data_IF_002486902145
#
_entry.id   IF_002486902145
#
_cell.length_a   1.000
_cell.length_b   1.000
_cell.length_c   1.000
_cell.angle_alpha   90.00
_cell.angle_beta   90.00
_cell.angle_gamma   90.00
#
_symmetry.space_group_name_H-M   'P 1'
#
loop_
_entity.id
_entity.type
_entity.pdbx_description
1 polymer ?
#
# COMPACT_ATOMS: atom_id res chain seq x y z
N UNK A 1 18.70 -0.11 18.02
CA UNK A 1 17.71 -0.91 17.44
C UNK A 1 17.22 -1.13 16.46
N UNK A 2 17.04 -2.53 16.09
CA UNK A 2 17.32 -2.81 15.16
C UNK A 2 15.71 -3.10 14.79
N UNK A 3 15.06 -2.41 13.23
CA UNK A 3 13.85 -2.32 12.93
C UNK A 3 13.00 -3.61 11.85
N UNK A 4 12.25 -3.68 11.82
CA UNK A 4 11.56 -4.90 11.30
C UNK A 4 9.91 -5.08 10.79
N UNK A 5 9.82 -3.01 10.88
CA UNK A 5 7.77 -2.83 10.90
C UNK A 5 8.14 -1.94 9.97
N UNK A 6 8.99 -2.48 8.48
CA UNK A 6 8.82 -1.68 7.50
C UNK A 6 7.57 -1.66 6.58
N UNK A 7 6.78 -2.46 6.87
CA UNK A 7 5.27 -2.79 6.25
C UNK A 7 4.17 -2.17 7.32
N UNK A 8 4.62 -1.93 8.18
CA UNK A 8 3.84 -0.40 8.57
C UNK A 8 4.37 1.34 8.37
N UNK A 9 4.98 1.62 8.35
CA UNK A 9 5.81 2.30 7.66
C UNK A 9 7.33 2.27 7.81
N UNK A 10 8.06 2.70 6.64
CA UNK A 10 9.58 2.89 6.66
C UNK A 10 10.27 4.11 7.44
N UNK A 11 10.92 3.47 8.59
CA UNK A 11 11.71 4.41 10.06
C UNK A 11 12.64 5.38 8.97
N UNK A 12 13.86 4.27 8.45
CA UNK A 12 14.76 5.00 7.72
C UNK A 12 14.21 5.59 6.45
N UNK A 13 14.49 6.91 5.85
CA UNK A 13 14.69 7.87 5.08
C UNK A 13 15.46 8.22 4.19
N UNK A 14 15.40 7.98 3.11
CA UNK A 14 17.36 8.99 2.19
C UNK A 14 17.61 10.28 2.55
N UNK A 15 17.96 10.86 2.74
CA UNK A 15 18.48 12.24 3.08
C UNK A 15 18.23 12.92 1.93
N UNK A 16 17.98 12.83 1.23
CA UNK A 16 17.17 14.00 0.31
C UNK A 16 15.99 14.12 0.39
N UNK A 17 15.06 13.10 0.73
CA UNK A 17 13.67 13.19 1.49
C UNK A 17 13.80 14.21 2.73
N UNK A 18 14.51 14.15 3.52
CA UNK A 18 14.83 14.72 4.52
C UNK A 18 14.78 16.41 3.94
N UNK A 19 16.03 16.57 3.40
CA UNK A 19 16.43 17.78 2.86
C UNK A 19 15.22 18.92 2.21
N UNK A 20 14.70 18.00 0.91
CA UNK A 20 13.37 18.12 0.47
C UNK A 20 12.52 18.54 1.08
N UNK A 21 11.78 17.94 1.87
CA UNK A 21 10.76 18.75 2.89
C UNK A 21 10.95 19.98 3.91
N UNK A 22 12.14 19.52 4.27
CA UNK A 22 13.26 20.70 4.71
C UNK A 22 12.99 22.06 4.57
N UNK A 23 13.66 22.02 2.91
CA UNK A 23 13.56 23.21 2.20
C UNK A 23 12.22 23.64 1.79
N UNK A 24 11.45 22.65 1.30
CA UNK A 24 10.15 22.97 1.19
C UNK A 24 9.31 23.92 2.56
N UNK A 25 9.72 23.43 3.79
CA UNK A 25 9.16 24.47 4.51
C UNK A 25 9.50 25.78 5.11
N UNK A 26 10.79 26.16 4.47
CA UNK A 26 11.40 27.93 4.49
C UNK A 26 10.92 27.98 3.43
N UNK A 27 10.78 27.88 1.90
CA UNK A 27 10.38 28.03 0.67
C UNK A 27 9.20 27.62 -0.33
N UNK A 28 8.20 27.08 0.02
CA UNK A 28 7.26 26.97 -0.62
C UNK A 28 6.03 27.97 -0.13
N UNK A 29 5.49 28.54 -0.93
CA UNK A 29 3.94 29.43 -0.36
C UNK A 29 3.24 28.44 -1.27
N UNK A 30 1.53 28.92 -1.15
CA UNK A 30 0.86 28.52 -1.70
C UNK A 30 0.48 28.03 -3.32
N UNK A 31 0.65 27.10 -3.87
CA UNK A 31 0.62 26.81 -5.22
C UNK A 31 -0.63 27.20 -5.60
N UNK A 32 -1.94 27.55 -5.17
CA UNK A 32 -3.00 27.43 -5.68
C UNK A 32 -3.42 28.97 -6.75
N UNK A 33 -2.43 30.14 -6.46
CA UNK A 33 -2.58 30.99 -7.38
C UNK A 33 -1.51 32.32 -7.16
N UNK A 34 -1.16 32.11 -6.49
CA UNK A 34 0.15 32.72 -6.58
C UNK A 34 0.91 33.03 -8.07
N UNK A 35 1.47 34.19 -8.29
CA UNK A 35 2.55 34.75 -9.15
C UNK A 35 3.63 35.20 -8.67
N UNK A 36 3.98 34.95 -7.16
CA UNK A 36 5.68 35.30 -6.51
C UNK A 36 6.15 33.70 -6.90
N UNK A 37 7.69 33.82 -6.97
CA UNK A 37 8.18 32.56 -6.89
C UNK A 37 7.57 32.27 -5.48
N UNK A 38 7.42 31.98 -4.44
CA UNK A 38 6.85 30.70 -3.53
C UNK A 38 5.79 30.39 -4.22
N UNK A 39 5.24 30.57 -4.67
CA UNK A 39 3.92 29.97 -5.49
C UNK A 39 4.22 28.97 -6.37
N UNK A 40 4.75 29.46 -7.55
CA UNK A 40 5.25 29.56 -8.45
C UNK A 40 5.89 27.54 -8.48
N UNK A 41 6.94 27.89 -7.34
CA UNK A 41 8.10 26.87 -7.32
C UNK A 41 6.94 25.75 -6.59
N UNK A 42 6.36 25.90 -5.24
CA UNK A 42 5.32 24.93 -5.06
C UNK A 42 4.66 24.34 -6.00
N UNK A 43 3.68 25.31 -7.14
CA UNK A 43 3.54 24.39 -8.38
C UNK A 43 3.76 23.61 -9.17
N UNK A 44 5.38 24.01 -9.25
CA UNK A 44 6.37 23.58 -10.01
C UNK A 44 6.53 21.74 -9.38
N UNK A 45 6.96 22.34 -8.17
CA UNK A 45 7.36 20.85 -7.83
C UNK A 45 6.15 19.88 -7.22
N UNK A 46 4.59 20.22 -7.20
CA UNK A 46 3.52 19.45 -7.26
C UNK A 46 3.75 18.58 -8.29
N UNK A 47 3.48 20.14 -9.43
CA UNK A 47 3.60 19.06 -11.09
C UNK A 47 4.14 18.14 -11.06
N UNK A 48 6.05 18.35 -10.86
CA UNK A 48 6.67 17.68 -11.49
C UNK A 48 6.77 16.04 -10.32
N UNK A 49 6.43 16.01 -8.98
CA UNK A 49 5.92 15.21 -8.83
C UNK A 49 5.02 14.20 -8.79
N UNK A 50 4.03 14.76 -9.52
CA UNK A 50 2.99 14.13 -10.61
C UNK A 50 3.37 13.39 -11.84
N UNK A 51 4.26 13.85 -12.28
CA UNK A 51 5.01 13.80 -13.51
C UNK A 51 5.57 12.40 -13.17
N UNK A 52 6.40 12.71 -11.78
CA UNK A 52 7.38 11.34 -11.54
C UNK A 52 6.54 10.05 -11.36
N UNK A 53 5.40 10.50 -10.71
CA UNK A 53 4.65 8.89 -10.08
C UNK A 53 3.77 8.39 -11.28
N UNK A 54 3.28 9.35 -12.12
CA UNK A 54 2.73 9.11 -13.56
C UNK A 54 3.72 8.46 -14.24
N UNK A 55 5.06 8.79 -15.01
CA UNK A 55 6.76 7.50 -14.47
C UNK A 55 6.04 6.12 -14.10
N UNK A 56 6.63 6.08 -13.42
CA UNK A 56 6.59 5.04 -12.29
C UNK A 56 5.41 4.36 -12.22
N UNK A 57 4.49 4.62 -12.67
CA UNK A 57 3.05 3.64 -12.24
C UNK A 57 2.61 3.69 -13.85
N UNK A 58 3.42 4.18 -15.02
CA UNK A 58 2.95 4.31 -16.66
C UNK A 58 1.71 4.70 -17.27
N UNK A 59 1.54 5.71 -16.10
CA UNK A 59 0.25 6.69 -16.33
C UNK A 59 0.06 7.38 -17.53
N UNK A 60 -1.12 8.05 -18.14
CA UNK A 60 -1.29 8.70 -19.33
C UNK A 60 -0.23 9.89 -19.20
N UNK A 61 -0.86 10.64 -18.20
CA UNK A 61 -0.40 11.67 -17.39
C UNK A 61 -0.06 12.43 -16.38
N UNK A 62 0.67 13.16 -15.52
CA UNK A 62 0.51 13.65 -14.32
C UNK A 62 -0.84 14.36 -14.03
N UNK A 63 -1.74 14.93 -14.90
CA UNK A 63 -3.37 15.06 -14.43
C UNK A 63 -4.56 13.83 -13.94
N UNK A 64 -3.41 12.57 -14.50
CA UNK A 64 -4.14 11.44 -13.69
C UNK A 64 -3.99 10.91 -12.57
N UNK A 65 -2.99 11.93 -11.84
CA UNK A 65 -2.50 11.48 -10.17
C UNK A 65 -3.42 12.42 -9.65
N UNK A 66 -4.18 12.07 -8.50
CA UNK A 66 -4.36 12.90 -7.63
C UNK A 66 -3.76 12.35 -5.69
N UNK A 67 -3.79 13.59 -5.05
CA UNK A 67 -2.80 13.42 -3.65
C UNK A 67 -3.68 13.47 -2.85
N UNK A 68 -3.70 12.31 -2.02
CA UNK A 68 -4.33 12.08 -0.49
C UNK A 68 -3.48 12.27 0.40
N UNK A 69 -4.18 12.34 1.87
CA UNK A 69 -2.95 12.21 2.89
C UNK A 69 -2.46 10.90 3.03
N UNK A 70 -3.24 9.69 2.45
CA UNK A 70 -2.55 8.07 2.63
C UNK A 70 -3.47 7.14 1.82
N UNK A 71 -3.25 6.06 1.97
CA UNK A 71 -3.95 5.30 1.04
C UNK A 71 -5.50 4.80 1.00
N UNK A 72 -5.50 5.38 2.57
CA UNK A 72 -7.16 4.49 3.41
C UNK A 72 -8.07 5.73 2.90
N UNK A 73 -7.54 7.34 2.45
CA UNK A 73 -8.10 8.38 1.78
C UNK A 73 -8.39 7.76 0.73
N UNK A 74 -7.52 7.63 -0.18
CA UNK A 74 -7.42 7.16 -1.59
C UNK A 74 -8.46 6.03 -1.88
N UNK A 75 -8.43 4.89 -0.94
CA UNK A 75 -9.73 3.91 -1.41
C UNK A 75 -10.53 4.50 -1.24
N UNK A 76 -10.66 5.22 0.20
CA UNK A 76 -12.23 5.78 0.62
C UNK A 76 -12.81 6.47 -0.64
N UNK A 77 -12.08 7.36 -1.55
CA UNK A 77 -12.83 7.80 -2.12
C UNK A 77 -12.78 7.24 -3.87
N UNK A 78 -11.73 6.27 -3.70
CA UNK A 78 -11.80 5.58 -5.06
C UNK A 78 -13.17 4.85 -4.64
N UNK A 79 -13.00 3.60 -4.18
CA UNK A 79 -14.51 3.02 -3.37
C UNK A 79 -15.89 3.80 -3.20
N UNK A 80 -15.95 4.86 -2.68
CA UNK A 80 -17.18 5.29 -2.20
C UNK A 80 -17.64 5.87 -3.60
N UNK A 81 -16.77 6.59 -4.39
CA UNK A 81 -16.99 7.65 -5.66
C UNK A 81 -17.22 6.61 -6.74
N UNK A 82 -16.91 5.73 -6.53
CA UNK A 82 -17.47 4.81 -7.89
C UNK A 82 -18.54 3.56 -7.35
N UNK A 83 -18.66 3.65 -6.45
CA UNK A 83 -19.44 2.58 -6.34
C UNK A 83 -20.97 3.02 -5.72
N UNK A 84 -21.93 2.47 -5.76
CA UNK A 84 -23.28 3.01 -5.56
C UNK A 84 -24.44 1.44 -4.97
N UNK A 85 -25.29 1.70 -3.97
CA UNK A 85 -26.13 0.66 -3.78
C UNK A 85 -26.83 -0.06 -5.07
N UNK A 86 -27.04 -1.35 -4.90
CA UNK A 86 -27.06 -2.02 -6.47
C UNK A 86 -25.67 -2.65 -7.48
N UNK A 87 -24.84 -1.95 -7.04
CA UNK A 87 -23.69 -3.02 -7.60
C UNK A 87 -22.77 -3.79 -7.24
N UNK A 88 -22.78 -4.75 -7.94
CA UNK A 88 -21.93 -6.15 -7.18
C UNK A 88 -20.48 -5.73 -6.83
N UNK A 89 -20.02 -5.87 -6.29
CA UNK A 89 -18.31 -6.01 -6.13
C UNK A 89 -17.47 -7.28 -6.00
N UNK A 90 -16.39 -7.45 -6.29
CA UNK A 90 -15.73 -8.83 -6.00
C UNK A 90 -14.23 -8.26 -5.72
N UNK A 91 -14.17 -8.70 -4.36
CA UNK A 91 -12.78 -8.74 -3.69
C UNK A 91 -12.14 -9.99 -3.16
N UNK A 92 -10.87 -9.50 -2.38
CA UNK A 92 -10.15 -11.36 -1.87
C UNK A 92 -10.42 -10.90 0.04
N UNK A 93 -10.02 -12.06 0.72
CA UNK A 93 -9.78 -12.13 1.79
C UNK A 93 -7.97 -11.72 2.32
N UNK A 94 -7.39 -10.92 1.39
CA UNK A 94 -6.36 -10.71 1.08
C UNK A 94 -6.05 -9.27 1.86
N UNK A 95 -7.76 -8.19 1.98
CA UNK A 95 -7.25 -7.39 1.65
C UNK A 95 -7.43 -7.06 3.02
N UNK A 96 -6.36 -5.39 3.41
CA UNK A 96 -6.47 -4.37 4.43
C UNK A 96 -7.74 -4.01 4.65
N UNK A 97 -8.22 -3.73 6.07
CA UNK A 97 -8.88 -3.08 6.53
C UNK A 97 -9.18 -1.71 6.20
N UNK A 98 -8.27 -0.76 5.36
CA UNK A 98 -8.50 0.49 4.43
C UNK A 98 -9.84 0.18 2.83
N UNK A 99 -9.66 -1.04 2.43
CA UNK A 99 -10.30 -1.72 1.79
C UNK A 99 -11.93 -2.53 2.35
N UNK A 100 -11.59 -3.15 2.96
CA UNK A 100 -12.80 -4.41 3.57
C UNK A 100 -13.73 -3.27 4.60
N UNK A 101 -13.59 -1.67 5.21
CA UNK A 101 -14.35 -1.10 5.52
C UNK A 101 -15.39 -0.44 4.90
N UNK A 102 -14.53 0.17 3.90
CA UNK A 102 -15.49 0.73 3.23
C UNK A 102 -16.23 0.30 2.29
N UNK A 103 -15.99 -1.16 1.68
CA UNK A 103 -17.20 -1.69 1.20
C UNK A 103 -18.27 -2.73 2.15
N UNK A 104 -17.82 -2.88 3.56
CA UNK A 104 -18.77 -3.25 4.03
C UNK A 104 -19.92 -2.21 4.14
N UNK A 105 -19.55 -0.51 4.62
CA UNK A 105 -19.85 0.38 4.69
C UNK A 105 -21.08 0.85 3.30
N UNK A 106 -20.38 0.24 2.36
CA UNK A 106 -21.30 0.70 1.30
C UNK A 106 -22.65 -0.89 1.27
N UNK A 107 -22.29 -2.10 1.47
CA UNK A 107 -22.76 -3.16 1.60
C UNK A 107 -24.01 -2.75 2.90
N UNK A 108 -23.82 -2.45 3.90
CA UNK A 108 -24.88 -1.86 4.71
C UNK A 108 -25.52 -0.96 3.94
N UNK A 109 -25.21 -0.34 3.02
CA UNK A 109 -26.06 0.43 2.07
C UNK A 109 -26.85 0.10 0.99
N UNK A 110 -26.26 -1.12 0.53
CA UNK A 110 -27.57 -1.95 -0.53
C UNK A 110 -26.63 -2.17 -1.83
N UNK A 111 -25.02 -2.04 -1.70
CA UNK A 111 -24.07 -2.80 -2.51
C UNK A 111 -24.12 -4.38 -2.18
N UNK A 112 -24.10 -4.89 -2.99
CA UNK A 112 -23.70 -6.60 -3.19
C UNK A 112 -22.05 -6.39 -3.20
N UNK A 113 -21.60 -7.43 -2.14
CA UNK A 113 -20.36 -8.17 -2.21
C UNK A 113 -20.11 -9.54 -2.10
N UNK A 114 -18.77 -9.98 -3.18
CA UNK A 114 -18.24 -11.28 -3.00
C UNK A 114 -16.99 -10.77 -2.51
N UNK A 115 -16.63 -12.32 -1.27
CA UNK A 115 -15.22 -12.03 -1.04
C UNK A 115 -14.48 -13.44 -1.17
N UNK A 116 -13.86 -13.51 -2.52
CA UNK A 116 -12.97 -14.69 -2.36
C UNK A 116 -12.01 -15.32 -1.27
N UNK A 117 -12.23 -16.56 -1.11
CA UNK A 117 -11.69 -17.22 -0.16
C UNK A 117 -9.65 -16.77 0.11
N UNK A 118 -9.45 -17.27 0.87
CA UNK A 118 -7.76 -17.48 0.46
C UNK A 118 -7.56 -19.05 1.38
N UNK A 119 -6.34 -19.77 1.09
CA UNK A 119 -6.41 -21.23 1.58
C UNK A 119 -5.37 -20.74 2.82
N UNK A 120 -4.53 -21.80 3.29
CA UNK A 120 -4.29 -21.67 4.31
C UNK A 120 -2.52 -21.00 4.16
N UNK A 121 -2.31 -21.12 2.71
CA UNK A 121 -1.17 -20.23 2.96
C UNK A 121 -0.97 -19.25 2.15
N UNK A 122 -2.27 -18.56 2.38
CA UNK A 122 -2.92 -16.98 1.80
C UNK A 122 -2.85 -16.96 0.17
N UNK A 123 -3.12 -18.23 -0.87
CA UNK A 123 -3.48 -18.11 -2.19
C UNK A 123 -4.61 -18.09 -2.63
N UNK A 124 -5.08 -17.06 -3.07
CA UNK A 124 -6.47 -17.06 -4.26
C UNK A 124 -6.08 -17.76 -5.13
N UNK A 125 -7.65 -18.49 -5.14
CA UNK A 125 -7.98 -19.06 -6.94
C UNK A 125 -8.46 -18.32 -7.53
N UNK A 126 -7.65 -18.17 -9.02
CA UNK A 126 -8.08 -17.00 -9.75
C UNK A 126 -9.21 -17.34 -10.68
N UNK A 127 -9.47 -18.39 -11.07
CA UNK A 127 -10.61 -18.97 -11.56
C UNK A 127 -12.16 -18.34 -10.98
N UNK A 128 -11.93 -18.53 -9.99
CA UNK A 128 -13.41 -17.49 -9.11
C UNK A 128 -13.88 -16.16 -9.12
N UNK A 129 -12.70 -15.69 -9.48
CA UNK A 129 -13.00 -14.09 -9.57
C UNK A 129 -14.04 -14.19 -11.24
N UNK A 130 -13.63 -14.95 -12.49
CA UNK A 130 -14.56 -15.23 -13.67
C UNK A 130 -15.59 -16.05 -13.38
N UNK A 131 -16.10 -16.40 -11.94
CA UNK A 131 -17.30 -17.33 -11.87
C UNK A 131 -18.25 -16.08 -10.89
N UNK A 132 -17.23 -15.77 -10.19
CA UNK A 132 -18.42 -14.70 -9.07
C UNK A 132 -18.66 -13.00 -9.96
N UNK A 133 -18.85 -13.02 -11.33
CA UNK A 133 -19.07 -12.30 -12.04
C UNK A 133 -20.33 -12.32 -12.23
N UNK A 134 -21.13 -10.80 -11.99
CA UNK A 134 -23.11 -10.61 -12.27
C UNK A 134 -23.64 -9.80 -12.76
N UNK A 135 -24.42 -10.24 -13.71
CA UNK A 135 -24.93 -8.80 -14.76
C UNK A 135 -24.50 -7.46 -13.31
N UNK A 136 -25.04 -7.82 -12.39
CA UNK A 136 -24.89 -5.88 -11.76
C UNK A 136 -23.13 -5.86 -11.26
N UNK A 137 -22.16 -6.83 -11.85
CA UNK A 137 -20.75 -6.50 -11.19
C UNK A 137 -20.11 -5.20 -12.03
N UNK A 138 -19.85 -4.68 -10.87
CA UNK A 138 -19.56 -3.30 -11.41
C UNK A 138 -17.83 -2.84 -11.26
N UNK A 139 -17.28 -3.62 -10.13
CA UNK A 139 -16.06 -3.26 -10.10
C UNK A 139 -14.69 -4.67 -9.41
N UNK A 140 -13.74 -5.03 -9.67
CA UNK A 140 -13.27 -5.64 -8.77
C UNK A 140 -12.15 -4.68 -8.09
N UNK A 141 -11.64 -4.93 -6.60
CA UNK A 141 -10.78 -4.20 -6.09
C UNK A 141 -9.89 -5.30 -5.21
N UNK A 142 -8.85 -5.15 -5.36
CA UNK A 142 -7.55 -6.26 -4.59
C UNK A 142 -6.60 -5.38 -4.29
N UNK A 143 -5.84 -6.10 -3.36
CA UNK A 143 -4.81 -5.75 -2.39
C UNK A 143 -3.68 -6.06 -3.57
N UNK A 144 -2.12 -5.42 -3.93
CA UNK A 144 -1.51 -6.13 -4.76
C UNK A 144 -0.21 -7.26 -4.12
N UNK A 145 -0.65 -6.53 -2.81
CA UNK A 145 0.50 -7.44 -2.15
C UNK A 145 0.10 -7.47 -0.09
N UNK A 146 0.00 -8.88 0.21
CA UNK A 146 -0.63 -9.26 1.39
C UNK A 146 0.63 -8.38 2.44
N UNK A 147 0.06 -7.17 3.41
CA UNK A 147 0.35 -6.81 4.45
C UNK A 147 0.63 -7.61 5.42
N UNK A 148 -0.26 -9.22 5.37
CA UNK A 148 0.29 -10.10 6.67
C UNK A 148 1.34 -10.97 6.20
N UNK A 149 1.02 -11.86 4.90
CA UNK A 149 1.35 -12.93 4.44
C UNK A 149 2.82 -12.68 3.19
N UNK A 150 2.72 -11.27 2.94
CA UNK A 150 3.62 -11.42 1.93
C UNK A 150 3.22 -11.62 0.42
N UNK A 151 2.19 -12.45 0.45
CA UNK A 151 1.48 -13.21 -0.92
C UNK A 151 1.35 -12.06 -2.26
N UNK A 152 1.64 -11.80 -3.24
CA UNK A 152 0.90 -11.33 -3.97
C UNK A 152 0.40 -11.57 -4.90
N UNK A 153 -0.39 -10.75 -5.41
CA UNK A 153 -1.97 -11.14 -6.29
C UNK A 153 -1.27 -10.67 -8.01
N UNK A 154 -1.60 -12.02 -8.90
CA UNK A 154 -1.21 -10.97 -10.81
C UNK A 154 -2.23 -10.44 -10.76
N UNK A 155 -1.87 -8.71 -10.92
CA UNK A 155 -2.73 -7.55 -11.45
C UNK A 155 -2.92 -7.81 -13.05
N UNK A 156 -2.30 -8.84 -13.76
CA UNK A 156 -2.21 -8.39 -15.64
C UNK A 156 -3.36 -9.98 -15.26
N UNK A 157 -3.53 -10.63 -14.52
CA UNK A 157 -4.42 -11.76 -14.75
C UNK A 157 -5.89 -10.93 -14.34
N UNK A 158 -5.89 -10.49 -13.29
CA UNK A 158 -7.20 -10.15 -12.58
C UNK A 158 -7.52 -9.04 -13.32
N UNK A 159 -6.74 -7.92 -13.79
CA UNK A 159 -7.29 -7.19 -14.78
C UNK A 159 -7.62 -6.98 -15.89
N UNK A 160 -7.17 -8.38 -16.61
CA UNK A 160 -7.79 -9.10 -17.78
C UNK A 160 -9.14 -9.40 -18.08
N UNK A 161 -9.37 -10.29 -16.77
CA UNK A 161 -11.20 -10.82 -16.14
C UNK A 161 -11.86 -9.29 -16.01
N UNK A 162 -11.07 -8.15 -15.55
CA UNK A 162 -11.94 -6.94 -15.39
C UNK A 162 -12.54 -6.42 -16.81
N UNK A 163 -11.54 -6.00 -17.40
CA UNK A 163 -11.36 -5.67 -18.80
C UNK A 163 -12.00 -6.58 -19.91
N UNK A 164 -12.42 -7.90 -20.06
CA UNK A 164 -12.88 -8.63 -20.09
C UNK A 164 -14.74 -8.38 -20.59
N UNK A 165 -15.27 -7.93 -19.14
CA UNK A 165 -16.21 -7.83 -18.74
C UNK A 165 -16.87 -6.66 -18.41
N UNK A 166 -15.95 -5.36 -18.89
CA UNK A 166 -15.92 -3.83 -18.89
C UNK A 166 -16.17 -3.60 -17.27
N UNK A 167 -15.60 -4.28 -16.20
CA UNK A 167 -15.57 -4.03 -14.84
C UNK A 167 -14.23 -2.99 -14.77
N UNK A 168 -14.49 -2.07 -13.95
CA UNK A 168 -13.28 -1.59 -13.42
C UNK A 168 -12.31 -2.16 -12.10
N UNK A 169 -11.11 -1.99 -12.42
CA UNK A 169 -9.88 -2.45 -11.64
C UNK A 169 -9.22 -1.69 -10.67
N UNK A 170 -10.05 -1.77 -9.66
CA UNK A 170 -9.34 -0.98 -7.85
C UNK A 170 -8.20 -2.03 -7.59
N UNK A 171 -6.68 -1.30 -7.50
CA UNK A 171 -5.67 -1.49 -6.90
C UNK A 171 -5.41 -0.83 -5.74
N UNK A 172 -5.38 -1.96 -4.43
CA UNK A 172 -4.49 -1.22 -3.31
C UNK A 172 -2.90 -1.37 -3.32
N UNK A 173 -2.22 -0.58 -4.40
CA UNK A 173 -0.64 -0.56 -4.00
C UNK A 173 0.36 -0.54 -2.89
N UNK A 174 -0.65 -0.62 -1.47
CA UNK A 174 0.50 0.34 -0.08
C UNK A 174 1.11 -0.35 -0.01
N UNK A 175 1.53 -1.85 -0.06
CA UNK A 175 2.62 -2.81 0.22
C UNK A 175 3.86 -2.27 -1.13
N UNK A 176 2.92 -2.18 -2.45
CA UNK A 176 4.18 -2.57 -3.44
C UNK A 176 4.04 -1.29 -4.37
N UNK A 177 3.90 -0.59 -4.33
CA UNK A 177 3.83 0.97 -4.95
C UNK A 177 5.77 1.17 -4.20
N UNK A 178 6.89 1.39 -5.36
CA UNK A 178 8.04 1.96 -4.93
C UNK A 178 8.86 0.43 -4.75
N UNK A 179 8.28 -0.58 -4.82
CA UNK A 179 9.06 -1.54 -4.47
C UNK A 179 8.96 -2.96 -5.91
N UNK A 180 7.58 -3.16 -6.31
CA UNK A 180 7.12 -3.51 -7.71
C UNK A 180 7.34 -2.97 -8.57
N UNK A 181 7.82 -3.17 -10.13
CA UNK A 181 7.41 -2.31 -10.88
C UNK A 181 5.79 -3.12 -11.52
N UNK A 182 4.92 -2.02 -11.51
CA UNK A 182 3.26 -1.30 -11.57
C UNK A 182 2.92 -0.58 -13.03
N UNK A 183 2.54 -1.37 -13.70
CA UNK A 183 1.97 -0.65 -15.16
C UNK A 183 0.93 -0.93 -15.35
N UNK A 184 0.27 0.38 -15.26
CA UNK A 184 -1.28 0.44 -14.83
C UNK A 184 -2.09 0.32 -15.89
N UNK A 185 -1.13 0.47 -17.55
CA UNK A 185 -1.82 0.13 -18.08
C UNK A 185 -1.81 -1.51 -18.98
N UNK A 186 -0.59 -1.50 -18.92
CA UNK A 186 -0.51 -3.11 -19.28
C UNK A 186 -1.27 -4.30 -18.07
N UNK A 187 -1.39 -3.69 -16.96
CA UNK A 187 -2.23 -4.27 -16.40
C UNK A 187 -3.71 -4.66 -15.88
N UNK A 188 -3.98 -3.56 -16.99
CA UNK A 188 -5.73 -2.75 -16.76
C UNK A 188 -5.68 -2.27 -15.83
N UNK A 189 -5.49 -1.79 -14.79
CA UNK A 189 -5.75 -1.08 -13.89
C UNK A 189 -6.93 0.02 -14.20
N UNK A 190 -7.76 0.84 -13.56
CA UNK A 190 -8.30 1.97 -13.29
C UNK A 190 -8.25 2.72 -12.50
N UNK A 191 -7.95 1.96 -11.65
CA UNK A 191 -7.42 3.41 -10.33
C UNK A 191 -6.39 2.04 -9.28
N UNK A 192 -5.19 2.94 -9.12
CA UNK A 192 -4.33 2.82 -8.35
C UNK A 192 -4.17 3.42 -6.88
N UNK A 193 -4.59 3.26 -5.94
CA UNK A 193 -4.16 3.98 -4.41
C UNK A 193 -3.26 2.97 -4.45
N UNK A 194 -2.51 4.17 -3.71
CA UNK A 194 -0.37 4.09 -3.07
C UNK A 194 -0.62 5.08 -1.43
N UNK A 195 0.47 4.69 -0.56
CA UNK A 195 0.72 5.69 0.17
C UNK A 195 2.34 5.92 -0.36
N UNK A 196 2.60 7.48 0.56
CA UNK A 196 3.68 7.48 0.32
C UNK A 196 4.98 7.12 1.11
N UNK A 197 4.64 7.22 2.53
CA UNK A 197 5.41 6.45 3.58
C UNK A 197 6.19 4.70 3.88
N UNK A 198 5.47 4.33 2.84
CA UNK A 198 6.30 3.04 2.71
C UNK A 198 7.40 2.79 1.83
N UNK A 199 7.10 1.35 0.81
CA UNK A 199 7.69 1.38 -0.20
C UNK A 199 8.08 2.27 -0.70
N UNK A 200 7.31 3.22 -1.14
CA UNK A 200 7.74 4.78 -1.98
C UNK A 200 8.90 5.82 -1.44
N UNK A 201 9.00 5.35 0.11
CA UNK A 201 10.14 6.05 1.30
C UNK A 201 9.68 7.45 1.44
N UNK A 202 8.77 7.90 0.97
CA UNK A 202 8.57 9.16 1.48
C UNK A 202 7.91 9.31 3.23
N UNK A 203 7.81 10.76 3.19
CA UNK A 203 7.47 11.18 4.45
C UNK A 203 5.24 10.66 4.44
N UNK A 204 5.09 11.01 5.87
CA UNK A 204 3.96 10.36 6.23
C UNK A 204 2.34 11.46 6.08
N UNK A 205 1.14 11.23 5.91
CA UNK A 205 0.65 12.09 5.97
C UNK A 205 0.54 12.68 4.36
N UNK A 206 1.21 11.96 3.11
CA UNK A 206 0.81 11.56 2.07
C UNK A 206 0.90 10.29 1.25
N UNK A 207 0.12 10.25 0.38
CA UNK A 207 -0.08 9.43 -0.75
C UNK A 207 -1.41 9.84 -1.88
N UNK A 208 -1.82 8.91 -2.41
CA UNK A 208 -2.22 9.52 -3.77
C UNK A 208 -3.11 8.37 -4.18
N UNK A 209 -4.21 8.51 -5.58
CA UNK A 209 -4.54 7.47 -6.35
C UNK A 209 -3.75 7.79 -7.98
N UNK A 210 -3.80 7.31 -8.91
CA UNK A 210 -4.02 6.92 -10.43
C UNK A 210 -5.70 6.76 -10.52
N UNK A 211 -6.12 7.50 -11.53
CA UNK A 211 -7.58 7.17 -12.30
C UNK A 211 -7.20 7.21 -13.26
N UNK A 212 -7.45 6.36 -14.37
CA UNK A 212 -7.36 6.31 -15.95
C UNK A 212 -8.60 6.90 -16.40
N UNK A 213 -8.13 7.80 -17.63
CA UNK A 213 -9.13 8.57 -18.31
C UNK A 213 -10.67 7.74 -18.45
N UNK A 214 -11.38 8.39 -18.78
CA UNK A 214 -12.82 7.84 -19.07
C UNK A 214 -13.29 7.56 -17.28
N UNK A 215 -12.74 7.07 -16.31
CA UNK A 215 -13.21 6.84 -15.41
C UNK A 215 -13.60 7.85 -13.99
N UNK A 216 -15.15 8.23 -13.69
CA UNK A 216 -15.69 9.20 -12.85
C UNK A 216 -15.61 8.95 -11.38
N UNK A 217 -15.40 9.82 -10.45
CA UNK A 217 -15.22 9.40 -9.42
C UNK A 217 -15.89 10.28 -9.22
N UNK A 218 -16.80 10.08 -8.20
CA UNK A 218 -17.55 11.47 -6.95
C UNK A 218 -16.36 11.68 -5.88
N UNK A 219 -16.50 13.14 -6.14
CA UNK A 219 -15.48 13.48 -5.04
C UNK A 219 -15.63 12.85 -3.54
N UNK A 220 -14.92 13.00 -2.67
CA UNK A 220 -15.55 12.42 -1.33
C UNK A 220 -15.59 13.91 -0.78
N UNK A 221 -14.75 14.75 -1.19
CA UNK A 221 -14.96 15.67 0.19
C UNK A 221 -14.66 17.42 -1.39
N UNK A 222 -15.27 18.22 -0.79
CA UNK A 222 -15.85 19.30 -1.85
C UNK A 222 -15.35 20.60 -1.09
N UNK A 223 -14.90 21.61 -2.03
CA UNK A 223 -14.03 22.84 -1.15
C UNK A 223 -13.84 24.03 -1.75
N UNK A 224 -12.33 24.51 -1.38
CA UNK A 224 -11.67 25.40 -1.83
C UNK A 224 -10.58 24.75 -2.95
N UNK A 225 -10.98 25.34 -4.22
CA UNK A 225 -9.46 24.43 -4.98
C UNK A 225 -8.85 25.14 -5.79
N UNK A 226 -9.04 26.67 -5.35
CA UNK A 226 -8.17 27.77 -5.46
C UNK A 226 -8.13 27.58 -7.18
N UNK A 227 -9.46 27.25 -8.13
CA UNK A 227 -10.05 27.56 -9.93
C UNK A 227 -11.58 27.48 -9.53
N UNK A 228 -12.18 28.33 -10.56
CA UNK A 228 -13.49 28.12 -10.78
C UNK A 228 -13.78 28.79 -9.43
N UNK A 229 -13.65 29.62 -8.93
CA UNK A 229 -14.44 30.55 -7.61
C UNK A 229 -16.40 30.34 -7.68
N UNK A 230 -16.55 30.87 -8.95
CA UNK A 230 -17.73 31.17 -9.42
C UNK A 230 -18.70 29.74 -9.25
N UNK A 231 -18.04 28.63 -9.71
CA UNK A 231 -19.24 27.10 -9.77
C UNK A 231 -19.58 27.03 -8.45
N UNK A 232 -20.96 26.48 -8.30
CA UNK A 232 -21.52 26.10 -7.25
C UNK A 232 -21.14 24.41 -6.76
N UNK A 233 -20.66 24.12 -7.82
CA UNK A 233 -20.12 22.40 -7.51
C UNK A 233 -18.39 22.72 -7.40
N UNK A 234 -18.06 21.68 -6.85
CA UNK A 234 -16.46 21.09 -7.20
C UNK A 234 -15.87 20.92 -8.63
N UNK A 235 -14.77 21.60 -8.79
CA UNK A 235 -14.48 21.51 -10.43
C UNK A 235 -14.38 19.71 -10.93
N UNK A 236 -14.79 19.38 -12.08
CA UNK A 236 -15.16 17.96 -12.44
C UNK A 236 -13.66 17.86 -12.84
N UNK A 237 -12.95 18.71 -13.23
CA UNK A 237 -11.15 18.07 -14.18
C UNK A 237 -10.26 17.28 -13.16
N UNK A 238 -10.09 16.94 -13.09
CA UNK A 238 -8.96 15.75 -12.81
C UNK A 238 -7.48 16.44 -12.60
N UNK A 239 -6.50 16.68 -12.24
CA UNK A 239 -6.88 15.83 -10.57
C UNK A 239 -7.45 16.60 -9.69
N UNK A 240 -8.03 18.03 -9.70
CA UNK A 240 -8.50 19.16 -9.08
C UNK A 240 -10.02 18.41 -8.26
N UNK A 241 -10.93 17.38 -9.30
CA UNK A 241 -11.90 16.93 -8.98
C UNK A 241 -11.95 16.16 -8.00
N UNK A 242 -10.82 15.50 -7.21
CA UNK A 242 -10.09 14.94 -6.03
C UNK A 242 -9.25 15.55 -5.24
N UNK A 243 -9.06 16.97 -5.33
CA UNK A 243 -8.28 17.66 -4.24
C UNK A 243 -8.82 18.92 -3.88
N UNK A 244 -9.54 18.88 -2.93
CA UNK A 244 -9.49 19.72 -1.79
C UNK A 244 -9.39 20.47 -0.99
N UNK A 245 -8.85 21.71 -1.04
CA UNK A 245 -8.44 22.20 0.02
C UNK A 245 -6.94 22.54 -0.29
N UNK A 246 -5.50 23.30 0.66
CA UNK A 246 -4.68 23.49 0.25
C UNK A 246 -3.53 21.73 -0.07
N UNK A 247 -3.34 21.58 -0.38
CA UNK A 247 -2.49 20.36 -0.85
C UNK A 247 -1.16 20.34 0.54
N UNK A 248 -0.26 18.96 0.63
CA UNK A 248 0.50 18.80 1.80
C UNK A 248 1.68 19.07 0.97
N UNK A 249 2.24 20.16 0.38
CA UNK A 249 3.14 20.78 -0.30
C UNK A 249 4.42 20.42 0.30
N UNK A 250 4.17 20.31 0.93
CA UNK A 250 6.09 19.80 2.11
C UNK A 250 6.18 18.24 2.17
N UNK A 251 5.25 17.52 1.81
CA UNK A 251 4.81 16.28 2.17
C UNK A 251 4.64 15.44 0.85
N UNK A 252 4.52 16.43 -0.44
CA UNK A 252 4.83 15.79 -2.09
C UNK A 252 6.09 16.11 -2.60
N UNK A 253 6.28 17.23 -1.83
CA UNK A 253 8.39 17.53 -2.08
C UNK A 253 9.06 16.35 -1.83
N UNK A 254 8.94 16.08 -0.85
CA UNK A 254 9.53 15.04 0.09
C UNK A 254 9.40 13.75 -0.23
N UNK A 255 8.13 13.09 -0.93
CA UNK A 255 7.51 12.03 -2.11
C UNK A 255 8.28 12.51 -3.36
N UNK A 256 8.30 13.75 -3.84
CA UNK A 256 8.94 13.68 -5.14
C UNK A 256 10.59 13.47 -5.12
N UNK A 257 11.39 13.65 -4.32
CA UNK A 257 12.82 13.36 -3.70
C UNK A 257 12.61 11.92 -3.37
N UNK A 258 11.83 11.17 -3.05
CA UNK A 258 11.76 9.54 -2.54
C UNK A 258 11.85 8.75 -3.94
N UNK A 259 10.71 9.38 -4.95
CA UNK A 259 10.26 8.69 -6.29
C UNK A 259 12.04 8.91 -7.27
N UNK A 260 12.77 10.23 -7.29
CA UNK A 260 13.52 10.46 -7.70
C UNK A 260 14.44 9.14 -7.11
N UNK A 261 14.75 9.34 -6.11
CA UNK A 261 15.50 7.94 -5.21
C UNK A 261 15.54 6.90 -5.67
N UNK A 262 14.13 6.58 -5.71
CA UNK A 262 14.05 5.37 -6.61
C UNK A 262 14.79 4.98 -7.88
N UNK A 263 14.18 5.51 -8.93
CA UNK A 263 14.25 5.72 -10.13
C UNK A 263 15.86 5.74 -10.32
N UNK A 264 16.55 6.32 -9.74
CA UNK A 264 18.07 6.54 -9.61
C UNK A 264 19.03 5.45 -9.10
N UNK A 265 18.01 4.60 -8.05
CA UNK A 265 19.19 3.55 -7.14
C UNK A 265 18.01 2.53 -7.85
N UNK A 266 17.54 2.42 -8.65
CA UNK A 266 16.55 1.35 -9.61
C UNK A 266 15.94 0.42 -8.89
N UNK A 267 14.06 -0.31 -9.01
CA UNK A 267 13.38 -0.77 -8.15
C UNK A 267 13.97 -1.76 -7.96
N UNK A 268 14.65 -2.91 -9.27
CA UNK A 268 14.40 -4.10 -8.96
C UNK A 268 15.88 -4.27 -8.08
N UNK A 269 17.03 -3.26 -8.20
CA UNK A 269 17.82 -3.38 -6.83
C UNK A 269 17.55 -3.63 -5.91
N UNK A 270 16.82 -2.12 -5.27
CA UNK A 270 15.79 -2.44 -3.95
C UNK A 270 15.21 -3.68 -3.56
N UNK A 271 13.94 -4.33 -4.58
CA UNK A 271 13.34 -5.51 -4.05
C UNK A 271 14.47 -6.63 -4.10
N UNK A 272 15.49 -7.06 -4.80
CA UNK A 272 16.23 -7.98 -4.45
C UNK A 272 17.14 -7.59 -3.49
N UNK A 273 17.36 -6.95 -3.09
CA UNK A 273 17.93 -6.52 -1.46
C UNK A 273 17.08 -6.77 -0.10
N UNK A 274 15.97 -6.53 -0.62
CA UNK A 274 14.62 -6.75 0.14
C UNK A 274 14.41 -7.73 0.61
N UNK A 275 13.91 -8.90 -0.67
CA UNK A 275 13.87 -10.67 -0.96
C UNK A 275 14.84 -11.16 -0.31
N UNK A 276 16.11 -10.75 -0.72
CA UNK A 276 17.12 -11.36 -0.33
C UNK A 276 17.63 -11.53 1.31
N UNK A 277 17.68 -10.31 2.10
CA UNK A 277 17.12 -10.47 3.29
C UNK A 277 15.92 -11.19 4.08
N UNK A 278 15.07 -11.15 3.19
CA UNK A 278 13.62 -11.70 3.65
C UNK A 278 13.67 -13.01 3.53
N UNK A 279 14.51 -13.57 2.25
CA UNK A 279 14.60 -14.97 2.32
C UNK A 279 15.99 -15.39 3.18
N UNK A 280 16.82 -14.80 3.43
CA UNK A 280 17.62 -15.59 4.91
C UNK A 280 17.50 -15.74 5.72
N UNK A 281 16.22 -14.54 6.01
CA UNK A 281 15.62 -14.79 7.74
C UNK A 281 14.44 -16.02 7.34
N UNK A 282 13.64 -15.97 6.50
CA UNK A 282 12.63 -17.13 6.43
C UNK A 282 13.26 -18.61 6.40
N UNK A 283 14.43 -18.81 5.68
CA UNK A 283 15.44 -19.69 5.88
C UNK A 283 15.77 -20.94 6.74
N UNK A 284 15.87 -19.44 7.75
CA UNK A 284 17.10 -19.75 9.18
C UNK A 284 15.79 -19.73 10.39
N UNK A 285 14.53 -19.23 10.42
CA UNK A 285 13.80 -19.37 11.57
C UNK A 285 12.76 -20.78 11.14
N UNK A 286 12.31 -20.80 10.24
CA UNK A 286 11.59 -22.11 9.55
C UNK A 286 12.08 -23.33 9.91
N UNK A 287 13.28 -23.54 10.39
CA UNK A 287 14.18 -24.61 10.88
C UNK A 287 14.28 -24.80 12.42
N UNK A 288 13.85 -23.36 13.42
CA UNK A 288 13.38 -23.29 14.71
C UNK A 288 12.35 -24.11 15.12
N UNK A 289 12.50 -25.28 15.95
CA UNK A 289 11.44 -25.76 16.55
C UNK A 289 10.53 -24.81 16.98
N UNK A 290 9.09 -25.47 17.27
CA UNK A 290 8.45 -23.85 17.89
C UNK A 290 8.20 -22.99 17.10
N UNK A 291 8.89 -23.05 15.84
CA UNK A 291 8.64 -21.49 15.23
C UNK A 291 6.96 -22.15 13.90
N UNK A 292 6.30 -21.09 13.82
CA UNK A 292 5.13 -21.95 12.67
C UNK A 292 4.92 -20.07 11.77
N UNK A 293 6.04 -20.44 10.35
CA UNK A 293 5.76 -19.42 9.47
C UNK A 293 4.21 -19.26 8.80
N UNK A 294 4.23 -18.08 8.31
CA UNK A 294 2.97 -17.66 7.45
C UNK A 294 3.22 -17.31 6.46
N UNK A 295 2.34 -17.67 5.00
CA UNK A 295 2.54 -17.81 3.64
C UNK A 295 2.78 -18.19 2.59
N UNK A 296 2.74 -18.45 1.68
CA UNK A 296 3.63 -19.23 1.07
C UNK A 296 4.81 -18.15 0.00
N UNK A 297 5.86 -19.52 0.46
CA UNK A 297 7.38 -18.86 -0.19
C UNK A 297 7.68 -19.87 -1.27
N UNK A 298 6.93 -20.76 -1.67
CA UNK A 298 7.33 -21.18 -3.20
C UNK A 298 7.94 -20.76 -4.00
N UNK A 299 7.33 -18.90 -4.03
CA UNK A 299 7.81 -17.70 -4.96
C UNK A 299 8.95 -16.96 -4.47
N UNK A 300 9.67 -16.54 -5.13
CA UNK A 300 10.36 -15.53 -4.76
C UNK A 300 9.74 -13.93 -4.97
N UNK A 301 8.97 -14.34 -6.00
CA UNK A 301 8.19 -13.00 -6.37
C UNK A 301 7.49 -12.31 -4.76
N UNK A 302 7.72 -11.98 -4.17
CA UNK A 302 6.75 -11.65 -2.82
C UNK A 302 6.90 -10.42 -2.22
N UNK A 303 6.47 -9.80 -1.28
CA UNK A 303 6.64 -8.73 -0.51
C UNK A 303 7.82 -9.03 0.39
N UNK A 304 8.66 -8.24 1.04
CA UNK A 304 9.73 -8.55 2.25
C UNK A 304 9.14 -8.87 3.57
N UNK A 305 8.13 -9.51 3.58
CA UNK A 305 7.27 -9.89 4.93
C UNK A 305 7.32 -11.24 5.25
N UNK A 306 7.88 -11.47 6.50
CA UNK A 306 7.75 -12.82 7.36
C UNK A 306 6.65 -12.91 8.39
N UNK A 307 5.63 -13.38 8.35
CA UNK A 307 4.79 -13.53 10.04
C UNK A 307 5.07 -14.72 10.22
N UNK A 308 5.53 -14.69 11.45
CA UNK A 308 5.47 -15.96 12.24
C UNK A 308 4.91 -16.00 14.01
N UNK A 309 4.68 -17.27 13.85
CA UNK A 309 4.21 -17.41 15.76
C UNK A 309 5.28 -17.92 16.13
N UNK A 310 5.72 -18.46 17.72
CA UNK A 310 6.55 -18.83 18.46
C UNK A 310 5.34 -19.39 19.26
N UNK A 311 5.67 -20.63 19.35
CA UNK A 311 4.35 -21.96 20.30
C UNK A 311 3.68 -21.62 20.45
N UNK A 312 2.84 -21.29 21.67
CA UNK A 312 1.44 -20.83 22.00
C UNK A 312 1.54 -19.22 22.07
N UNK A 313 2.54 -19.04 22.84
CA UNK A 313 2.87 -17.44 23.17
C UNK A 313 2.09 -16.48 22.17
N UNK A 314 1.10 -15.76 23.36
CA UNK A 314 0.41 -14.36 22.33
C UNK A 314 1.48 -13.49 21.50
N UNK A 315 1.51 -12.93 20.45
CA UNK A 315 2.22 -12.09 19.28
C UNK A 315 2.41 -10.68 20.24
N UNK A 316 1.53 -9.95 21.03
CA UNK A 316 2.24 -9.51 21.89
C UNK A 316 3.51 -9.42 22.80
N UNK A 317 3.10 -10.37 23.79
CA UNK A 317 4.66 -10.73 24.45
C UNK A 317 5.52 -11.16 23.36
N UNK A 318 5.85 -12.07 22.77
CA UNK A 318 7.07 -12.10 21.62
C UNK A 318 7.35 -10.82 21.03
N UNK A 319 6.76 -10.50 20.93
CA UNK A 319 7.47 -8.86 19.93
C UNK A 319 7.22 -7.63 21.26
N UNK A 320 7.67 -8.06 22.35
CA UNK A 320 7.36 -7.34 23.39
C UNK A 320 8.73 -7.99 24.09
N UNK A 321 9.08 -9.36 24.03
CA UNK A 321 10.38 -9.52 24.17
C UNK A 321 10.99 -9.24 23.50
N UNK A 322 11.27 -9.15 22.40
CA UNK A 322 12.06 -9.25 21.20
C UNK A 322 12.61 -7.46 21.25
N UNK A 323 11.57 -6.77 21.54
CA UNK A 323 12.00 -5.10 21.65
C UNK A 323 12.72 -5.05 23.10
N UNK A 324 12.23 -5.37 24.22
CA UNK A 324 13.17 -5.16 25.47
C UNK A 324 14.30 -5.82 25.60
N UNK A 325 14.83 -6.95 25.36
CA UNK A 325 15.70 -7.56 25.17
C UNK A 325 16.29 -7.88 24.39
N UNK A 326 16.13 -7.81 23.05
CA UNK A 326 16.91 -7.45 21.78
C UNK A 326 17.22 -6.00 21.44
N UNK A 327 16.23 -5.35 21.56
CA UNK A 327 16.11 -4.43 20.75
C UNK A 327 15.62 -3.97 19.26
N UNK A 328 14.66 -5.10 19.07
CA UNK A 328 14.35 -5.73 17.75
C UNK A 328 12.61 -4.95 17.96
N UNK A 329 12.57 -4.09 17.32
CA UNK A 329 10.93 -3.81 16.64
C UNK A 329 10.55 -4.39 15.50
N UNK A 330 9.24 -5.23 15.88
CA UNK A 330 8.52 -5.66 15.23
C UNK A 330 7.04 -5.32 15.04
N UNK A 331 5.76 -5.97 14.34
CA UNK A 331 4.64 -6.04 14.87
C UNK A 331 3.89 -7.19 14.80
N UNK A 332 3.18 -6.98 15.99
CA UNK A 332 2.49 -8.22 16.77
C UNK A 332 0.70 -7.81 16.23
N UNK A 333 0.09 -8.69 16.49
CA UNK A 333 -1.65 -9.01 16.32
C UNK A 333 -2.05 -8.92 15.17
N UNK A 334 -3.34 -8.49 14.92
CA UNK A 334 -4.07 -9.16 13.74
C UNK A 334 -4.05 -7.88 11.92
N UNK A 335 -2.73 -6.73 12.94
CA UNK A 335 -2.62 -6.24 11.23
C UNK A 335 -3.56 -5.33 9.69
N UNK A 336 -4.31 -5.10 10.79
CA UNK A 336 -5.27 -4.50 9.45
C UNK A 336 -5.98 -6.14 9.05
N UNK A 337 -5.77 -7.13 8.97
CA UNK A 337 -6.16 -7.93 7.89
C UNK A 337 -6.52 -9.19 8.31
N UNK A 338 -7.80 -9.29 8.66
CA UNK A 338 -8.85 -9.75 9.82
C UNK A 338 -9.56 -11.16 9.15
N UNK A 339 -9.81 -11.31 7.42
CA UNK A 339 -10.42 -12.23 6.98
C UNK A 339 -8.62 -12.90 6.73
N UNK A 340 -7.56 -12.77 6.34
CA UNK A 340 -6.14 -13.61 6.04
C UNK A 340 -5.85 -14.32 7.60
N UNK A 341 -6.63 -13.36 9.01
CA UNK A 341 -6.15 -14.17 10.23
C UNK A 341 -7.27 -15.24 10.81
N UNK A 342 -8.81 -15.30 9.61
CA UNK A 342 -9.29 -16.51 9.55
C UNK A 342 -9.15 -17.27 8.80
N UNK A 343 -8.54 -17.25 7.86
CA UNK A 343 -8.03 -18.27 6.56
C UNK A 343 -6.80 -19.42 7.35
N UNK A 344 -5.52 -18.11 7.97
CA UNK A 344 -4.65 -19.02 8.48
C UNK A 344 -4.93 -19.67 10.17
N UNK A 345 -5.91 -19.26 10.68
CA UNK A 345 -6.28 -19.69 12.15
C UNK A 345 -5.51 -18.87 12.81
N UNK A 346 -5.19 -17.79 13.19
CA UNK A 346 -4.72 -17.02 13.94
C UNK A 346 -5.40 -15.83 14.66
N UNK A 347 -6.68 -15.83 14.68
CA UNK A 347 -7.14 -14.77 15.05
C UNK A 347 -7.52 -14.80 16.31
N UNK A 348 -7.12 -15.69 17.08
CA UNK A 348 -6.80 -15.66 18.87
C UNK A 348 -5.28 -14.87 19.42
N UNK A 349 -4.03 -15.88 18.83
CA UNK A 349 -3.08 -15.42 19.25
C UNK A 349 -2.32 -14.39 18.39
N UNK A 350 -2.93 -14.16 17.27
CA UNK A 350 -2.05 -12.74 16.11
C UNK A 350 -1.17 -13.35 15.80
N UNK A 351 -0.01 -12.91 15.05
CA UNK A 351 1.17 -12.67 14.37
C UNK A 351 2.26 -11.80 14.42
N UNK A 352 3.49 -11.99 14.97
CA UNK A 352 4.64 -11.48 14.71
C UNK A 352 4.90 -10.89 13.30
N UNK A 353 4.69 -9.86 13.05
CA UNK A 353 5.65 -9.76 11.71
C UNK A 353 7.00 -8.92 12.02
N UNK A 354 7.43 -9.50 10.55
CA UNK A 354 9.22 -8.91 10.44
C UNK A 354 8.98 -8.53 8.96
N UNK A 355 8.80 -7.18 8.53
CA UNK A 355 9.07 -6.92 7.14
C UNK A 355 10.41 -6.09 7.33
N UNK A 356 11.00 -6.08 5.91
CA UNK A 356 12.42 -5.89 5.56
C UNK A 356 12.12 -4.93 4.37
N UNK A 357 13.59 -3.87 4.92
CA UNK A 357 13.54 -2.73 3.91
C UNK A 357 15.00 -2.85 4.08
N UNK A 358 15.42 -2.75 1.86
CA UNK A 358 16.93 -2.06 1.76
C UNK A 358 17.55 -1.58 2.31
N UNK A 359 17.27 -1.19 3.60
CA UNK A 359 18.51 -0.72 4.67
C UNK A 359 18.60 -1.52 5.85
N UNK A 360 18.37 -2.59 5.68
CA UNK A 360 18.61 -3.53 6.66
C UNK A 360 19.46 -4.08 5.98
N UNK A 361 20.42 -5.13 7.30
CA UNK A 361 21.40 -5.63 6.95
C UNK A 361 21.69 -7.17 7.11
N UNK A 362 22.26 -7.93 7.20
CA UNK A 362 22.39 -9.58 6.84
C UNK A 362 22.92 -9.30 8.19
N UNK A 363 23.48 -8.23 8.91
CA UNK A 363 23.99 -8.85 10.63
C UNK A 363 22.81 -8.55 11.46
N UNK A 364 21.85 -7.73 11.10
CA UNK A 364 19.91 -7.08 12.26
C UNK A 364 19.72 -8.81 11.63
N UNK A 365 19.81 -9.36 10.24
CA UNK A 365 19.38 -10.94 10.55
C UNK A 365 19.48 -11.94 11.21
N UNK A 366 20.83 -12.30 11.34
CA UNK A 366 21.29 -12.85 12.37
C UNK A 366 21.19 -12.68 13.73
N UNK A 367 21.12 -11.88 14.30
CA UNK A 367 20.51 -11.47 15.36
C UNK A 367 19.03 -11.38 15.65
N UNK A 368 18.34 -11.00 14.68
CA UNK A 368 17.07 -11.21 15.01
C UNK A 368 16.76 -13.00 15.20
N UNK A 369 17.15 -13.94 13.94
CA UNK A 369 17.53 -15.02 14.41
C UNK A 369 17.88 -15.70 15.71
N UNK A 370 18.89 -15.44 16.34
CA UNK A 370 19.51 -15.46 17.21
C UNK A 370 18.73 -15.39 18.39
N UNK A 371 17.81 -14.38 18.74
CA UNK A 371 16.96 -14.00 19.53
C UNK A 371 15.29 -15.33 19.95
N UNK A 372 15.50 -14.99 18.38
CA UNK A 372 13.94 -16.37 18.32
C UNK A 372 14.41 -17.62 18.55
N UNK A 373 15.86 -18.52 18.16
CA UNK A 373 15.97 -19.35 18.77
C UNK A 373 16.25 -19.87 20.24
N UNK A 374 16.39 -18.04 21.27
CA UNK A 374 16.31 -18.03 22.53
C UNK A 374 15.15 -18.44 22.77
N UNK A 375 14.10 -17.86 22.61
CA UNK A 375 12.90 -17.42 22.81
C UNK A 375 11.84 -18.49 22.52
N UNK A 376 12.68 -19.30 21.42
CA UNK A 376 12.09 -20.82 21.02
C UNK A 376 12.09 -21.73 22.04
N UNK A 377 13.24 -21.40 22.95
CA UNK A 377 13.56 -22.31 23.91
C UNK A 377 13.64 -22.08 25.62
N UNK A 378 13.08 -20.79 25.48
CA UNK A 378 12.55 -20.68 26.92
C UNK A 378 11.43 -21.99 27.48
N UNK A 379 10.99 -22.42 28.69
CA UNK A 379 10.02 -23.10 29.17
C UNK A 379 9.30 -22.69 29.71
#
# INVERSE_FOLDING_TARGET
>A
MIYFDNAATTLRKPDCVIEAVTEAMGSMGNSGRGVHDGALSASRTIYDTRAALARLFGAEGPERIAFTANSTEALNMAIKGLLAPGDHVITTALEHNSVLRPLYELEDRGMELTILGADALGNICYEDFEQAVRPNTKAIVTTHGSNLTGNLLDLARIGSVARAHGLSYIVDASQTAGVFDIDVRRMNIDILCFTGHKGLLGPQGIGGLYVREGIEIRPLLSGGSGVQTYLRSHPPQMPTALEAGTLNGHGIAGLGAAVKYLQETGLDTIRQKEQALMRAFYEAVRQIPGITVYGDFSSMDRCAIVSLNVRDYDSGEVSDALSESYGIATRPGAHCAPLMHRALGTVDQGAVRFSFSHFNTEEEIKIAVSALQELAQEE
#
